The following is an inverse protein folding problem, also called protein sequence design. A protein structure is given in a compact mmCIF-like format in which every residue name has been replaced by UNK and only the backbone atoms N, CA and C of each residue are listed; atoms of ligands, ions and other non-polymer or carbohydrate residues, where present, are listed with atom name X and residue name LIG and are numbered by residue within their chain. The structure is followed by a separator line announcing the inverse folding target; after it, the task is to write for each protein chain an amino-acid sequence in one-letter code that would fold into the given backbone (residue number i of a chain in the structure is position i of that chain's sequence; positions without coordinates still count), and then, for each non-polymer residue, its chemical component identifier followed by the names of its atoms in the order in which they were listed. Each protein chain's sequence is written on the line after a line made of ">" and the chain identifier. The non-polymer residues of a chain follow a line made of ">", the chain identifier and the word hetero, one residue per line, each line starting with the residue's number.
data_IF_760412166190
#
_entry.id   IF_760412166190
#
_cell.length_a   1.000
_cell.length_b   1.000
_cell.length_c   1.000
_cell.angle_alpha   90.00
_cell.angle_beta   90.00
_cell.angle_gamma   90.00
#
_symmetry.space_group_name_H-M   'P 1'
#
loop_
_entity.id
_entity.type
_entity.pdbx_description
1 polymer ?
#
# COMPACT_ATOMS: atom_id res chain seq x y z
N UNK A 1 -18.01 56.23 42.24
CA UNK A 1 -18.54 54.59 41.35
C UNK A 1 -17.82 53.84 41.65
N UNK A 2 -18.48 52.64 41.80
CA UNK A 2 -18.08 51.30 42.39
C UNK A 2 -16.93 50.45 41.20
N UNK A 3 -16.37 50.19 41.83
CA UNK A 3 -15.24 49.34 40.48
C UNK A 3 -15.87 48.42 40.27
N UNK A 4 -16.27 47.69 38.88
CA UNK A 4 -16.69 46.62 38.36
C UNK A 4 -15.68 45.45 38.58
N UNK A 5 -15.76 44.40 39.81
CA UNK A 5 -14.94 43.72 40.01
C UNK A 5 -14.76 42.27 38.99
N UNK A 6 -14.08 42.30 38.36
CA UNK A 6 -13.18 40.59 37.94
C UNK A 6 -14.60 39.70 36.68
N UNK A 7 -14.52 39.03 35.85
CA UNK A 7 -14.95 38.38 35.30
C UNK A 7 -13.62 37.34 34.81
N UNK A 8 -13.52 36.31 35.75
CA UNK A 8 -12.60 35.23 35.37
C UNK A 8 -13.22 34.41 34.70
N UNK A 9 -13.53 33.96 33.21
CA UNK A 9 -14.09 33.44 32.47
C UNK A 9 -13.20 32.93 31.60
N UNK A 10 -12.83 32.01 30.66
CA UNK A 10 -13.12 30.61 31.09
C UNK A 10 -12.05 29.66 31.36
N UNK A 11 -12.49 28.65 31.72
CA UNK A 11 -12.04 27.06 31.99
C UNK A 11 -11.15 26.71 30.77
N UNK A 12 -9.46 27.02 31.09
CA UNK A 12 -8.87 26.64 30.60
C UNK A 12 -8.77 24.86 30.32
N UNK A 13 -9.88 24.32 29.81
CA UNK A 13 -9.66 22.67 29.81
C UNK A 13 -8.45 22.96 28.61
N UNK A 14 -7.80 21.75 29.06
CA UNK A 14 -6.51 21.44 27.94
C UNK A 14 -7.34 21.09 26.55
N UNK A 15 -6.85 21.18 25.52
CA UNK A 15 -7.51 20.29 24.17
C UNK A 15 -6.67 19.08 24.23
N UNK A 16 -7.94 17.98 23.80
CA UNK A 16 -6.91 16.59 24.20
C UNK A 16 -5.77 16.71 23.51
N UNK A 17 -5.12 16.09 23.53
CA UNK A 17 -3.53 15.86 22.30
C UNK A 17 -4.44 15.31 21.65
N UNK A 18 -3.64 15.58 20.14
CA UNK A 18 -4.21 14.95 19.04
C UNK A 18 -4.31 13.61 18.24
N UNK A 19 -5.09 12.88 18.65
CA UNK A 19 -4.82 11.37 18.68
C UNK A 19 -4.10 11.29 17.43
N UNK A 20 -2.88 10.20 17.98
CA UNK A 20 -2.52 10.18 16.79
C UNK A 20 -3.06 8.48 15.96
N UNK A 21 -3.98 9.06 14.85
CA UNK A 21 -4.57 7.90 14.10
C UNK A 21 -3.30 7.07 13.68
N UNK A 22 -3.17 5.96 14.09
CA UNK A 22 -1.97 5.12 13.57
C UNK A 22 -2.06 4.79 11.95
N UNK A 23 -3.28 5.05 11.46
CA UNK A 23 -3.72 5.19 9.84
C UNK A 23 -2.71 6.25 9.32
N UNK A 24 -2.46 7.10 10.06
CA UNK A 24 -2.28 8.55 9.65
C UNK A 24 -0.46 8.45 9.57
N UNK A 25 -0.03 7.77 10.53
CA UNK A 25 1.89 7.62 10.93
C UNK A 25 2.40 6.85 9.46
N UNK A 26 1.81 6.14 8.63
CA UNK A 26 2.88 5.76 7.40
C UNK A 26 2.36 6.28 6.74
N UNK A 27 3.47 7.39 6.05
CA UNK A 27 3.27 8.62 5.15
C UNK A 27 3.22 7.71 3.55
N UNK A 28 2.42 8.58 2.75
CA UNK A 28 2.96 8.26 1.71
C UNK A 28 3.96 7.41 0.63
N UNK A 29 2.58 5.70 0.08
CA UNK A 29 3.48 5.11 -0.49
C UNK A 29 4.45 5.42 -1.21
N UNK A 30 5.64 4.78 -0.93
CA UNK A 30 7.23 5.27 -2.45
C UNK A 30 6.45 5.39 -3.84
N UNK A 31 6.91 6.35 -4.59
CA UNK A 31 6.57 5.87 -6.31
C UNK A 31 6.95 4.84 -6.92
N UNK A 32 7.91 4.55 -6.13
CA UNK A 32 8.85 3.02 -6.92
C UNK A 32 8.04 1.95 -6.81
N UNK A 33 7.43 1.87 -5.80
CA UNK A 33 6.87 0.97 -5.22
C UNK A 33 5.53 0.67 -6.02
N UNK A 34 4.78 1.44 -7.11
CA UNK A 34 3.58 1.12 -7.94
C UNK A 34 4.54 0.87 -8.83
N UNK A 35 5.97 1.29 -9.27
CA UNK A 35 6.65 0.79 -10.41
C UNK A 35 7.02 -0.72 -10.01
N UNK A 36 7.19 -1.27 -8.78
CA UNK A 36 7.71 -2.72 -8.55
C UNK A 36 6.40 -3.33 -8.46
N UNK A 37 5.10 -3.29 -7.99
CA UNK A 37 3.51 -3.51 -8.33
C UNK A 37 3.56 -4.27 -9.66
N UNK A 38 3.14 -3.12 -10.43
CA UNK A 38 2.61 -3.35 -11.77
C UNK A 38 3.90 -4.15 -12.99
N UNK A 39 5.16 -4.39 -12.36
CA UNK A 39 6.31 -4.63 -13.04
C UNK A 39 6.14 -6.44 -12.43
N UNK A 40 5.75 -6.37 -11.37
CA UNK A 40 5.77 -7.62 -10.81
C UNK A 40 4.66 -8.71 -11.80
N UNK A 41 3.31 -7.56 -11.56
CA UNK A 41 2.64 -8.55 -12.38
C UNK A 41 2.54 -8.22 -13.47
N UNK A 42 2.89 -7.62 -14.50
CA UNK A 42 3.29 -7.69 -16.17
C UNK A 42 4.19 -9.03 -16.10
N UNK A 43 5.44 -9.01 -15.59
CA UNK A 43 6.52 -10.06 -15.46
C UNK A 43 5.74 -11.57 -15.29
N UNK A 44 5.14 -11.03 -14.68
CA UNK A 44 4.05 -12.78 -13.96
C UNK A 44 3.03 -13.33 -15.36
N UNK A 45 2.36 -12.25 -15.87
CA UNK A 45 1.81 -12.20 -16.79
C UNK A 45 2.55 -12.97 -18.20
N UNK A 46 3.99 -11.98 -18.53
CA UNK A 46 4.75 -12.69 -19.45
C UNK A 46 5.70 -13.99 -19.26
N UNK A 47 5.60 -14.31 -18.03
CA UNK A 47 6.07 -16.02 -18.05
C UNK A 47 4.95 -16.65 -18.36
N UNK A 48 3.44 -16.32 -18.39
CA UNK A 48 2.58 -17.30 -19.28
C UNK A 48 2.22 -17.02 -20.26
N UNK A 49 2.33 -16.33 -20.60
CA UNK A 49 2.76 -15.96 -22.26
C UNK A 49 3.78 -16.60 -23.00
N UNK A 50 5.14 -17.22 -22.36
CA UNK A 50 6.28 -17.15 -22.54
C UNK A 50 6.12 -18.71 -22.46
N UNK A 51 5.36 -19.12 -21.34
CA UNK A 51 4.92 -21.05 -21.26
C UNK A 51 4.56 -21.40 -22.28
N UNK A 52 3.49 -20.45 -23.04
CA UNK A 52 2.51 -21.16 -24.19
C UNK A 52 3.23 -20.58 -25.61
N UNK A 53 3.90 -19.80 -25.88
CA UNK A 53 4.55 -19.57 -26.74
C UNK A 53 5.45 -20.30 -27.52
N UNK A 54 5.84 -22.22 -27.00
CA UNK A 54 6.74 -22.96 -27.62
C UNK A 54 8.02 -22.56 -27.73
N UNK A 55 8.25 -21.05 -27.19
CA UNK A 55 10.02 -20.85 -28.00
C UNK A 55 11.10 -21.76 -26.49
N UNK A 56 10.10 -22.50 -25.24
CA UNK A 56 10.83 -22.79 -24.32
C UNK A 56 10.92 -24.68 -24.64
N UNK A 57 12.09 -25.27 -24.73
CA UNK A 57 11.49 -26.65 -25.06
C UNK A 57 11.05 -27.40 -24.25
N UNK A 58 10.00 -28.23 -23.86
CA UNK A 58 8.97 -28.69 -22.83
C UNK A 58 8.04 -27.75 -22.19
N UNK A 59 8.09 -26.87 -22.89
CA UNK A 59 6.79 -26.30 -22.60
C UNK A 59 5.48 -26.19 -23.17
N UNK A 60 4.06 -26.98 -22.69
CA UNK A 60 3.81 -26.06 -21.30
C UNK A 60 4.27 -26.98 -19.73
N UNK A 61 5.02 -26.13 -19.13
CA UNK A 61 5.39 -26.71 -17.70
C UNK A 61 4.20 -26.04 -16.57
N UNK A 62 3.58 -26.81 -15.30
CA UNK A 62 2.81 -26.41 -15.16
C UNK A 62 3.45 -25.61 -13.82
N UNK A 63 5.26 -26.19 -13.70
CA UNK A 63 6.18 -25.48 -12.75
C UNK A 63 5.83 -23.49 -13.07
N UNK A 64 5.76 -23.63 -14.45
CA UNK A 64 6.07 -22.11 -14.91
C UNK A 64 4.92 -21.49 -14.61
N UNK A 65 4.39 -22.05 -14.82
CA UNK A 65 2.57 -21.53 -15.00
C UNK A 65 2.28 -21.03 -12.80
N UNK A 66 2.65 -21.85 -12.32
CA UNK A 66 2.45 -21.91 -11.23
C UNK A 66 3.39 -21.01 -10.52
N UNK A 67 4.48 -20.87 -11.32
CA UNK A 67 5.54 -19.44 -10.71
C UNK A 67 4.87 -17.99 -11.53
N UNK A 68 4.32 -18.42 -12.65
CA UNK A 68 4.03 -17.18 -13.32
C UNK A 68 2.41 -16.17 -12.30
N UNK A 69 1.87 -17.31 -11.95
CA UNK A 69 0.59 -17.08 -10.98
C UNK A 69 1.26 -16.68 -9.63
N UNK A 70 1.93 -17.73 -8.91
CA UNK A 70 2.44 -16.87 -7.30
C UNK A 70 3.46 -15.51 -7.93
N UNK A 71 3.98 -14.96 -9.03
CA UNK A 71 4.37 -13.86 -9.31
C UNK A 71 3.22 -12.86 -9.38
N UNK A 72 1.93 -12.99 -10.13
CA UNK A 72 0.92 -12.32 -9.89
C UNK A 72 -0.08 -11.68 -8.74
N UNK A 73 0.27 -13.10 -7.71
CA UNK A 73 -0.23 -13.18 -6.22
C UNK A 73 0.66 -12.16 -6.00
N UNK A 74 1.85 -11.84 -5.95
CA UNK A 74 2.62 -11.22 -4.98
C UNK A 74 2.34 -9.90 -5.46
N UNK A 75 2.51 -9.68 -6.34
CA UNK A 75 1.91 -7.99 -7.19
C UNK A 75 0.82 -7.85 -6.90
N UNK A 76 -0.22 -8.71 -6.37
CA UNK A 76 -1.90 -8.48 -6.27
C UNK A 76 -1.77 -8.26 -4.56
N UNK A 77 -0.78 -9.04 -4.13
CA UNK A 77 -0.91 -8.96 -2.42
C UNK A 77 -0.34 -6.95 -2.16
N UNK A 78 0.78 -6.59 -2.77
CA UNK A 78 1.36 -5.69 -2.57
C UNK A 78 0.22 -4.16 -2.88
N UNK A 79 -1.11 -4.62 -3.61
CA UNK A 79 -1.78 -3.42 -3.78
C UNK A 79 -3.06 -3.00 -2.15
N UNK A 80 -2.36 -4.49 -1.88
CA UNK A 80 -3.56 -4.28 -0.38
C UNK A 80 -2.44 -3.20 0.91
N UNK A 81 -1.21 -3.85 0.78
CA UNK A 81 -0.42 -2.70 1.68
C UNK A 81 -0.10 -1.43 1.10
N UNK A 82 -0.61 -1.10 0.02
CA UNK A 82 -0.88 0.11 -0.76
C UNK A 82 -1.31 0.88 -0.45
N UNK A 83 -0.83 2.52 0.08
CA UNK A 83 -1.02 3.58 0.96
C UNK A 83 -0.85 5.04 0.15
#
# INVERSE_FOLDING_TARGET
>A
MPVSKGRKSANKRPTPPPTRDPAKSKGPSPKWYVTTMFSTMGAGAVIIVVNYMAFIPGTPRNTLLLFGLALIGVGFAMTMDYR
#
